data_IF_238645150078
#
_entry.id   IF_238645150078
#
_cell.length_a   1.000
_cell.length_b   1.000
_cell.length_c   1.000
_cell.angle_alpha   90.00
_cell.angle_beta   90.00
_cell.angle_gamma   90.00
#
_symmetry.space_group_name_H-M   'P 1'
#
loop_
_entity.id
_entity.type
_entity.pdbx_description
1 polymer ?
#
# COMPACT_ATOMS: atom_id res chain seq x y z
N UNK A 1 19.55 -13.76 -12.79
CA UNK A 1 18.58 -13.54 -13.59
C UNK A 1 18.98 -12.45 -14.55
N UNK A 2 18.61 -12.63 -15.73
CA UNK A 2 18.29 -10.96 -16.41
C UNK A 2 17.06 -11.02 -16.25
N UNK A 3 17.04 -9.81 -17.23
CA UNK A 3 15.52 -9.35 -17.45
C UNK A 3 14.63 -10.15 -17.93
N UNK A 4 14.58 -10.83 -18.55
CA UNK A 4 13.97 -11.76 -19.93
C UNK A 4 13.80 -12.88 -18.81
N UNK A 5 14.09 -13.40 -18.30
CA UNK A 5 14.47 -14.47 -17.35
C UNK A 5 13.40 -14.33 -15.99
N UNK A 6 13.51 -12.98 -15.76
CA UNK A 6 12.25 -12.64 -14.97
C UNK A 6 10.68 -12.22 -15.46
N UNK A 7 11.11 -11.76 -16.57
CA UNK A 7 9.22 -11.30 -17.35
C UNK A 7 8.96 -12.89 -17.49
N UNK A 8 9.53 -13.84 -17.54
CA UNK A 8 9.23 -15.06 -17.69
C UNK A 8 8.81 -15.80 -16.50
N UNK A 9 8.97 -15.41 -15.78
CA UNK A 9 8.20 -16.16 -14.23
C UNK A 9 6.61 -15.94 -14.67
N UNK A 10 6.80 -17.59 -14.37
CA UNK A 10 5.04 -17.90 -14.51
C UNK A 10 4.12 -17.68 -12.98
N UNK A 11 3.33 -16.91 -12.62
CA UNK A 11 2.03 -16.71 -12.00
C UNK A 11 1.54 -17.59 -10.98
N UNK A 12 1.58 -19.12 -11.73
CA UNK A 12 1.26 -20.34 -10.94
C UNK A 12 1.85 -20.59 -10.43
N UNK A 13 3.52 -20.24 -10.86
CA UNK A 13 4.64 -21.07 -10.09
C UNK A 13 4.47 -20.35 -8.04
N UNK A 14 3.60 -19.86 -8.17
CA UNK A 14 3.32 -19.02 -7.02
C UNK A 14 1.88 -18.87 -6.64
N UNK A 15 1.68 -20.50 -6.70
CA UNK A 15 0.14 -20.64 -6.07
C UNK A 15 0.29 -21.54 -5.00
N UNK A 16 -0.91 -21.25 -4.17
CA UNK A 16 -0.59 -22.54 -3.02
C UNK A 16 -1.92 -22.77 -2.48
N UNK A 17 -2.71 -23.61 -1.73
CA UNK A 17 -3.73 -24.04 -1.48
C UNK A 17 -4.04 -23.06 -0.47
N UNK A 18 -5.11 -22.48 -0.18
CA UNK A 18 -5.43 -21.33 0.64
C UNK A 18 -6.55 -21.68 0.90
N UNK A 19 -7.34 -22.32 1.96
CA UNK A 19 -8.53 -22.60 2.44
C UNK A 19 -9.27 -21.56 3.33
N UNK A 20 -10.53 -21.34 2.72
CA UNK A 20 -11.57 -19.86 3.16
C UNK A 20 -11.69 -19.75 4.54
N UNK A 21 -11.19 -21.11 5.03
CA UNK A 21 -10.91 -20.87 6.89
C UNK A 21 -10.08 -20.43 7.76
N UNK A 22 -9.00 -20.12 6.68
CA UNK A 22 -7.80 -19.55 7.36
C UNK A 22 -7.71 -18.51 7.21
N UNK A 23 -8.53 -17.61 6.50
CA UNK A 23 -8.44 -16.32 6.28
C UNK A 23 -9.28 -15.23 6.92
N UNK A 24 -8.76 -14.96 8.18
CA UNK A 24 -9.19 -14.05 9.17
C UNK A 24 -10.04 -12.60 8.80
N UNK A 25 -11.61 -12.64 8.80
CA UNK A 25 -12.53 -12.14 8.65
C UNK A 25 -12.37 -10.54 9.52
N UNK A 26 -12.21 -10.93 10.59
CA UNK A 26 -12.10 -9.99 11.48
C UNK A 26 -10.47 -10.13 12.13
N UNK A 27 -10.03 -8.95 12.82
CA UNK A 27 -9.33 -8.90 13.74
C UNK A 27 -9.03 -9.39 14.90
N UNK A 28 -8.44 -9.52 15.61
CA UNK A 28 -8.28 -10.24 17.22
C UNK A 28 -9.09 -9.17 18.06
N UNK A 29 -9.54 -9.09 19.86
CA UNK A 29 -10.22 -8.06 20.26
C UNK A 29 -8.52 -7.49 20.73
N UNK A 30 -7.54 -7.89 20.89
CA UNK A 30 -5.78 -7.51 21.25
C UNK A 30 -5.05 -8.08 20.20
N UNK A 31 -4.85 -7.17 19.41
CA UNK A 31 -4.41 -7.30 17.63
C UNK A 31 -2.65 -7.85 17.87
N UNK A 32 -2.24 -7.60 18.69
CA UNK A 32 -0.70 -8.33 19.09
C UNK A 32 -0.76 -9.36 20.09
N UNK A 33 -1.72 -9.83 19.90
CA UNK A 33 -2.12 -11.55 20.36
C UNK A 33 -1.86 -12.73 18.99
N UNK A 34 -2.14 -12.17 17.95
CA UNK A 34 -1.44 -12.72 16.79
C UNK A 34 -0.31 -13.60 16.90
N UNK A 35 -0.25 -15.17 16.32
CA UNK A 35 1.06 -14.94 15.78
C UNK A 35 1.82 -14.69 15.17
N UNK A 36 2.91 -15.09 15.11
CA UNK A 36 4.20 -14.62 14.43
C UNK A 36 5.16 -15.61 14.53
N UNK A 37 4.84 -15.57 12.82
CA UNK A 37 6.17 -16.56 12.17
C UNK A 37 7.10 -15.66 12.16
N UNK A 38 8.29 -16.59 12.53
CA UNK A 38 9.59 -15.94 12.66
C UNK A 38 10.83 -16.74 11.75
N UNK A 39 11.32 -16.29 11.03
CA UNK A 39 12.62 -17.14 10.02
C UNK A 39 13.23 -15.97 10.29
N UNK A 40 14.28 -16.90 11.13
CA UNK A 40 15.87 -15.98 11.56
C UNK A 40 17.02 -16.11 10.82
N UNK A 41 18.06 -15.50 10.52
CA UNK A 41 18.98 -15.10 9.70
C UNK A 41 19.40 -16.67 8.98
N UNK A 42 19.57 -17.70 9.94
CA UNK A 42 20.14 -18.76 9.75
C UNK A 42 18.74 -19.73 8.99
N UNK A 43 17.95 -19.19 8.97
CA UNK A 43 16.66 -20.19 7.76
C UNK A 43 16.05 -20.52 8.79
N UNK A 44 15.68 -20.70 10.33
CA UNK A 44 15.36 -21.38 11.35
C UNK A 44 13.50 -20.44 11.36
N UNK A 45 12.95 -21.27 11.39
CA UNK A 45 11.27 -21.21 11.83
C UNK A 45 10.92 -21.15 13.16
N UNK A 46 10.05 -20.15 13.66
CA UNK A 46 9.75 -20.47 15.07
C UNK A 46 8.40 -19.76 14.95
N UNK A 47 7.42 -19.83 15.96
CA UNK A 47 6.30 -19.28 16.48
C UNK A 47 6.30 -18.56 17.17
N UNK A 48 5.97 -17.40 17.33
CA UNK A 48 5.84 -16.60 18.71
C UNK A 48 4.26 -15.58 18.31
N UNK A 49 4.66 -14.78 19.32
CA UNK A 49 3.28 -13.83 19.35
C UNK A 49 3.94 -12.74 18.74
N UNK A 50 2.92 -11.65 18.11
CA UNK A 50 3.37 -10.77 17.83
C UNK A 50 3.80 -9.37 18.73
N UNK A 51 3.28 -9.79 20.39
CA UNK A 51 3.93 -9.10 21.28
C UNK A 51 5.25 -9.14 21.35
N UNK A 52 5.48 -10.37 21.15
CA UNK A 52 7.15 -10.48 21.82
C UNK A 52 8.36 -10.05 20.29
N UNK A 53 7.57 -9.13 19.04
CA UNK A 53 8.53 -8.70 18.51
C UNK A 53 9.63 -7.60 18.45
N UNK A 54 9.43 -6.51 19.62
CA UNK A 54 10.17 -5.73 20.48
C UNK A 54 11.50 -6.59 20.86
N UNK A 55 11.35 -7.84 21.40
CA UNK A 55 12.53 -8.58 21.85
C UNK A 55 13.01 -9.26 20.47
N UNK A 56 12.73 -9.46 19.34
CA UNK A 56 13.17 -10.54 18.40
C UNK A 56 13.85 -9.50 17.45
N UNK A 57 13.59 -7.86 17.66
CA UNK A 57 14.27 -7.63 16.53
C UNK A 57 15.97 -6.77 16.58
N UNK A 58 16.90 -7.01 16.02
CA UNK A 58 18.17 -7.18 16.12
C UNK A 58 18.32 -5.25 16.97
N UNK A 59 19.06 -5.23 17.99
CA UNK A 59 19.39 -4.10 18.80
C UNK A 59 20.07 -2.64 17.51
N UNK A 60 20.29 -3.05 16.18
CA UNK A 60 21.13 -1.75 15.12
C UNK A 60 19.76 -1.87 14.33
N UNK A 61 18.81 -2.25 14.69
CA UNK A 61 17.67 -2.02 13.80
C UNK A 61 16.90 -0.56 13.84
N UNK A 62 16.14 -0.37 12.53
CA UNK A 62 15.13 1.03 12.80
C UNK A 62 14.08 0.68 11.59
N UNK A 63 13.02 0.77 12.06
CA UNK A 63 11.67 0.11 11.71
C UNK A 63 11.18 1.40 10.89
N UNK A 64 10.69 0.76 9.60
CA UNK A 64 9.92 1.88 8.69
C UNK A 64 8.86 1.74 7.84
N UNK A 65 8.12 2.23 8.58
CA UNK A 65 6.51 1.98 8.52
C UNK A 65 5.40 3.09 7.67
N UNK A 66 4.57 2.81 6.75
CA UNK A 66 3.56 3.28 5.66
C UNK A 66 2.77 4.30 6.70
N UNK A 67 2.59 5.38 6.82
CA UNK A 67 1.45 6.35 7.65
C UNK A 67 0.42 7.06 7.20
N UNK A 68 0.31 5.77 5.98
CA UNK A 68 -1.10 6.72 5.25
C UNK A 68 -2.70 6.00 5.62
N UNK A 69 -3.32 6.64 5.83
CA UNK A 69 -4.82 6.72 6.95
C UNK A 69 -5.32 6.32 5.75
N UNK A 70 -6.48 5.21 5.73
CA UNK A 70 -7.38 4.81 4.39
C UNK A 70 -8.89 5.89 4.79
N UNK A 71 -8.92 6.04 3.24
CA UNK A 71 -10.15 7.18 3.33
C UNK A 71 -11.46 6.03 3.11
N UNK A 72 -12.47 7.36 3.28
CA UNK A 72 -13.95 6.34 2.95
C UNK A 72 -13.89 6.49 1.20
N UNK A 73 -13.46 6.24 0.61
CA UNK A 73 -13.29 5.91 -0.83
C UNK A 73 -14.66 5.31 -1.55
N UNK A 74 -15.28 4.63 -1.43
CA UNK A 74 -16.51 4.27 -1.91
C UNK A 74 -17.73 4.96 -1.30
N UNK A 75 -18.10 5.80 -2.56
CA UNK A 75 -19.67 6.11 -2.45
C UNK A 75 -20.11 5.59 -3.37
N UNK A 76 -22.00 6.04 -2.89
CA UNK A 76 -22.80 5.09 -3.08
C UNK A 76 -24.08 5.83 -4.00
N UNK A 77 -24.42 6.07 -5.00
CA UNK A 77 -25.59 6.81 -5.82
C UNK A 77 -26.64 5.92 -6.26
N UNK A 78 -27.79 6.66 -5.89
CA UNK A 78 -29.22 6.13 -7.01
C UNK A 78 -29.17 6.80 -8.35
N UNK A 79 -29.47 6.29 -9.59
CA UNK A 79 -29.90 7.02 -10.67
C UNK A 79 -31.46 7.47 -10.21
N UNK A 80 -31.36 8.74 -10.81
CA UNK A 80 -32.72 9.50 -10.72
C UNK A 80 -32.65 10.32 -9.50
N UNK A 81 -33.82 11.63 -9.75
CA UNK A 81 -33.67 12.49 -8.30
C UNK A 81 -35.22 12.07 -7.96
N UNK A 82 -35.24 11.31 -7.66
CA UNK A 82 -36.36 9.98 -6.91
C UNK A 82 -35.87 9.27 -5.96
N UNK A 83 -34.38 8.73 -6.11
CA UNK A 83 -33.60 7.95 -5.85
C UNK A 83 -33.58 6.46 -5.63
N UNK A 84 -35.23 6.25 -6.55
CA UNK A 84 -35.43 5.29 -7.09
C UNK A 84 -34.22 3.34 -7.59
N UNK A 85 -33.83 4.52 -8.24
CA UNK A 85 -33.10 4.03 -9.43
C UNK A 85 -32.42 3.07 -9.01
N UNK A 86 -31.06 2.56 -9.77
CA UNK A 86 -30.26 1.35 -10.00
C UNK A 86 -29.18 2.23 -9.12
N UNK A 87 -28.59 1.40 -8.06
CA UNK A 87 -27.30 1.79 -7.40
C UNK A 87 -26.19 1.27 -8.28
N UNK A 88 -25.44 2.99 -8.39
CA UNK A 88 -24.01 3.20 -8.89
C UNK A 88 -22.97 3.63 -7.38
N UNK A 89 -21.64 2.37 -7.36
CA UNK A 89 -20.74 2.72 -6.68
C UNK A 89 -20.02 3.12 -7.22
N UNK A 90 -19.57 4.47 -6.94
CA UNK A 90 -18.09 5.24 -7.07
C UNK A 90 -16.93 4.90 -5.82
N UNK A 91 -16.03 4.19 -6.40
CA UNK A 91 -14.90 4.09 -6.16
C UNK A 91 -13.56 4.88 -5.69
N UNK A 92 -13.51 5.73 -5.56
CA UNK A 92 -12.46 6.72 -6.02
C UNK A 92 -10.77 6.06 -5.31
N UNK A 93 -10.10 6.27 -6.02
CA UNK A 93 -8.72 5.41 -6.61
C UNK A 93 -7.72 6.43 -5.74
N UNK A 94 -7.78 7.83 -6.94
CA UNK A 94 -6.53 8.79 -6.96
C UNK A 94 -7.39 9.81 -7.48
N UNK A 95 -6.90 10.98 -7.10
CA UNK A 95 -6.55 12.31 -7.48
C UNK A 95 -6.33 12.34 -8.79
N UNK A 96 -7.64 13.17 -9.71
CA UNK A 96 -7.17 12.78 -11.39
C UNK A 96 -6.79 15.33 -11.17
N UNK A 97 -7.85 15.80 -10.89
CA UNK A 97 -7.53 17.19 -10.67
C UNK A 97 -8.52 18.40 -9.54
N UNK A 98 -7.63 18.64 -8.94
CA UNK A 98 -5.96 18.49 -8.76
C UNK A 98 -5.75 17.01 -8.38
N UNK A 99 -4.00 16.65 -9.25
CA UNK A 99 -4.12 15.86 -9.03
C UNK A 99 -2.86 15.75 -7.43
N UNK A 100 -2.77 16.98 -6.75
CA UNK A 100 -2.01 16.28 -5.41
C UNK A 100 -3.46 16.07 -4.26
N UNK A 101 -3.33 14.95 -3.68
CA UNK A 101 -4.04 15.13 -2.32
C UNK A 101 -4.62 15.39 -1.64
N UNK A 102 -4.03 16.49 -0.48
CA UNK A 102 -3.98 17.59 0.28
C UNK A 102 -5.10 18.14 -0.64
N UNK A 103 -4.37 18.82 -1.91
CA UNK A 103 -5.36 19.92 -2.22
C UNK A 103 -6.78 19.16 -2.69
N UNK A 104 -7.10 18.23 -3.67
CA UNK A 104 -8.20 17.58 -3.87
C UNK A 104 -8.96 17.39 -2.39
N UNK A 105 -8.45 17.14 -1.38
CA UNK A 105 -9.12 16.98 -0.17
C UNK A 105 -9.81 17.90 0.35
N UNK A 106 -8.93 19.47 0.07
CA UNK A 106 -9.48 20.55 0.37
C UNK A 106 -10.23 21.49 -0.70
N UNK A 107 -10.44 20.99 -1.42
CA UNK A 107 -10.79 21.46 -2.54
C UNK A 107 -12.33 21.48 -2.16
N UNK A 108 -13.29 23.02 -2.57
CA UNK A 108 -14.20 23.52 -1.36
C UNK A 108 -15.92 23.19 -2.79
N UNK A 109 -15.25 22.89 -3.52
CA UNK A 109 -16.50 23.49 -4.85
C UNK A 109 -16.79 22.20 -5.94
N UNK A 110 -15.34 21.74 -6.07
CA UNK A 110 -15.42 20.05 -7.21
C UNK A 110 -13.90 19.79 -7.24
N UNK A 111 -13.59 18.77 -7.53
CA UNK A 111 -12.51 17.95 -7.87
C UNK A 111 -12.97 16.63 -8.83
N UNK A 112 -11.65 16.16 -9.39
CA UNK A 112 -12.19 14.88 -10.16
C UNK A 112 -11.40 13.98 -9.65
N UNK A 113 -11.57 12.59 -9.84
CA UNK A 113 -11.02 11.22 -8.94
C UNK A 113 -10.81 10.36 -10.55
N UNK A 114 -9.38 9.77 -10.38
CA UNK A 114 -10.00 7.98 -11.16
C UNK A 114 -10.69 6.99 -10.05
N UNK A 115 -11.35 6.81 -10.87
CA UNK A 115 -12.79 5.81 -9.89
C UNK A 115 -12.90 4.57 -10.77
N UNK A 116 -13.24 3.57 -9.87
CA UNK A 116 -13.69 2.30 -10.48
C UNK A 116 -15.19 2.64 -10.31
N UNK A 117 -16.43 2.03 -11.34
CA UNK A 117 -17.54 2.65 -10.95
C UNK A 117 -18.14 1.18 -11.20
N UNK A 118 -19.06 0.55 -10.22
CA UNK A 118 -19.82 -0.11 -9.88
C UNK A 118 -21.12 -0.20 -10.48
N UNK A 119 -21.75 -1.19 -11.02
CA UNK A 119 -23.06 -1.05 -12.33
C UNK A 119 -22.92 0.11 -13.15
N UNK A 120 -21.89 0.30 -13.73
CA UNK A 120 -21.44 1.05 -14.62
C UNK A 120 -21.73 1.05 -15.91
N UNK A 121 -22.52 -0.12 -16.29
CA UNK A 121 -23.58 -0.34 -17.47
C UNK A 121 -24.86 0.56 -17.31
N UNK A 122 -24.63 0.48 -15.87
CA UNK A 122 -26.47 1.43 -15.69
C UNK A 122 -26.06 3.46 -15.65
N UNK A 123 -25.02 3.49 -15.59
CA UNK A 123 -24.64 4.53 -15.73
C UNK A 123 -23.70 4.83 -17.05
N UNK A 124 -24.92 5.60 -18.01
CA UNK A 124 -24.54 5.42 -19.40
C UNK A 124 -24.43 7.49 -19.78
N UNK A 125 -25.13 7.74 -18.79
CA UNK A 125 -25.48 9.65 -19.48
C UNK A 125 -25.70 9.78 -18.19
N UNK A 126 -25.64 11.34 -18.44
CA UNK A 126 -26.44 12.09 -16.79
C UNK A 126 -25.27 12.18 -15.78
N UNK A 127 -25.64 12.92 -14.66
CA UNK A 127 -24.77 13.13 -13.70
C UNK A 127 -25.94 12.04 -12.66
N UNK A 128 -25.40 12.20 -11.63
CA UNK A 128 -25.75 11.48 -10.22
C UNK A 128 -25.91 12.37 -9.58
N UNK A 129 -27.03 12.67 -8.63
CA UNK A 129 -26.93 13.45 -7.65
C UNK A 129 -27.65 13.04 -5.95
N UNK A 130 -27.33 13.71 -5.12
CA UNK A 130 -27.58 13.23 -4.11
C UNK A 130 -28.14 14.52 -2.85
N UNK A 131 -29.07 14.74 -2.34
CA UNK A 131 -29.08 15.65 -1.41
C UNK A 131 -28.83 15.08 -0.11
N UNK A 132 -27.52 15.76 0.96
CA UNK A 132 -26.62 14.72 1.76
C UNK A 132 -26.32 16.20 2.93
N UNK A 133 -26.40 15.40 3.96
CA UNK A 133 -26.08 16.74 5.37
C UNK A 133 -24.40 16.19 5.70
N UNK A 134 -23.74 17.74 5.81
CA UNK A 134 -22.58 17.33 6.25
C UNK A 134 -21.97 18.26 6.79
N UNK A 135 -21.21 17.73 7.82
CA UNK A 135 -21.11 18.87 8.99
C UNK A 135 -22.42 19.87 9.12
N UNK A 136 -23.56 18.97 9.44
CA UNK A 136 -24.31 20.19 9.83
C UNK A 136 -25.35 20.91 8.60
N UNK A 137 -24.82 20.95 7.67
CA UNK A 137 -25.03 21.87 6.29
C UNK A 137 -25.86 20.48 5.03
N UNK A 138 -26.99 20.99 4.64
CA UNK A 138 -27.27 20.47 3.42
C UNK A 138 -26.76 20.91 2.39
N UNK A 139 -26.26 19.35 1.32
CA UNK A 139 -25.24 20.03 0.28
C UNK A 139 -26.31 19.34 -0.81
N UNK A 140 -25.66 19.57 -2.33
CA UNK A 140 -26.21 18.88 -3.46
C UNK A 140 -25.22 18.64 -4.11
N UNK A 141 -24.76 17.02 -3.53
CA UNK A 141 -23.70 16.26 -4.09
C UNK A 141 -23.87 15.91 -5.47
N UNK A 142 -22.75 15.96 -6.18
CA UNK A 142 -22.90 15.77 -8.00
C UNK A 142 -21.96 15.03 -8.50
N UNK A 143 -22.32 13.85 -8.85
CA UNK A 143 -20.89 13.05 -9.82
C UNK A 143 -21.27 12.95 -11.16
N UNK A 144 -20.09 13.53 -12.25
CA UNK A 144 -20.40 13.80 -13.58
C UNK A 144 -19.43 12.54 -13.78
N UNK A 145 -19.51 11.79 -15.05
CA UNK A 145 -18.69 11.07 -15.56
C UNK A 145 -17.63 11.71 -16.85
N UNK A 146 -16.89 12.14 -16.30
CA UNK A 146 -16.13 13.15 -17.85
C UNK A 146 -15.38 11.57 -18.92
N UNK A 147 -14.85 10.93 -18.39
CA UNK A 147 -14.11 9.76 -19.02
C UNK A 147 -14.52 8.35 -18.76
N UNK A 148 -13.94 7.04 -19.47
CA UNK A 148 -13.93 6.23 -19.39
C UNK A 148 -12.98 5.17 -20.18
N UNK A 149 -11.71 4.68 -19.63
CA UNK A 149 -10.89 3.87 -20.16
C UNK A 149 -10.98 2.47 -19.38
N UNK A 150 -11.74 1.42 -19.98
CA UNK A 150 -11.58 0.61 -19.42
C UNK A 150 -12.15 0.47 -18.73
N UNK A 151 -11.37 -0.51 -17.25
CA UNK A 151 -12.84 -0.66 -16.33
C UNK A 151 -12.34 0.78 -15.43
N UNK A 152 -11.62 1.82 -15.37
CA UNK A 152 -11.29 3.23 -14.97
C UNK A 152 -12.63 3.98 -16.09
N UNK A 153 -12.89 5.01 -14.52
CA UNK A 153 -13.34 6.41 -15.44
C UNK A 153 -12.93 7.57 -14.45
N UNK A 154 -12.67 8.77 -14.98
CA UNK A 154 -12.56 9.97 -14.59
C UNK A 154 -13.76 10.48 -13.96
N UNK A 155 -13.94 10.60 -12.51
CA UNK A 155 -15.46 11.42 -12.23
C UNK A 155 -15.44 12.45 -11.78
N UNK A 156 -16.03 13.63 -12.35
CA UNK A 156 -16.00 15.24 -11.36
C UNK A 156 -16.98 15.16 -10.34
N UNK A 157 -16.58 15.23 -9.10
CA UNK A 157 -17.01 15.45 -7.94
C UNK A 157 -17.31 17.11 -7.43
N UNK A 158 -19.05 17.63 -7.74
CA UNK A 158 -19.19 19.07 -7.72
C UNK A 158 -20.15 19.19 -6.25
N UNK A 159 -20.52 20.29 -5.30
CA UNK A 159 -21.20 20.42 -3.86
C UNK A 159 -21.42 22.37 -4.41
N UNK A 160 -22.50 22.58 -3.99
CA UNK A 160 -22.89 23.75 -3.93
C UNK A 160 -22.77 24.30 -2.54
N UNK A 161 -21.90 24.00 -1.35
CA UNK A 161 -21.65 24.61 -0.38
C UNK A 161 -20.09 25.10 -0.18
N UNK A 162 -18.96 26.04 -0.50
CA UNK A 162 -18.18 26.19 -0.53
C UNK A 162 -17.10 26.12 1.28
N UNK A 163 -18.19 25.84 2.03
CA UNK A 163 -17.56 25.42 3.25
C UNK A 163 -17.07 24.16 3.49
N UNK A 164 -17.95 22.98 3.05
CA UNK A 164 -17.49 21.81 2.91
C UNK A 164 -16.67 21.47 1.87
N UNK A 165 -15.90 21.14 2.55
CA UNK A 165 -14.24 20.08 1.79
C UNK A 165 -15.08 19.02 1.09
N UNK A 166 -13.93 18.42 0.02
CA UNK A 166 -14.19 16.92 0.08
C UNK A 166 -13.53 16.04 0.80
N UNK A 167 -13.27 15.95 1.83
CA UNK A 167 -12.56 15.53 2.64
C UNK A 167 -13.66 15.33 3.81
N UNK A 168 -14.67 16.66 4.48
CA UNK A 168 -16.09 16.01 4.74
C UNK A 168 -17.03 15.41 4.27
N UNK A 169 -17.38 15.70 3.11
CA UNK A 169 -17.93 14.81 1.96
C UNK A 169 -17.82 13.39 1.87
N UNK A 170 -16.08 12.83 1.66
CA UNK A 170 -16.21 11.59 1.77
C UNK A 170 -16.31 10.94 2.84
N UNK A 171 -16.01 11.84 4.40
CA UNK A 171 -15.99 11.10 5.47
C UNK A 171 -17.37 11.01 5.80
N UNK A 172 -18.24 11.70 5.64
CA UNK A 172 -19.82 11.37 5.79
C UNK A 172 -20.63 10.32 5.21
N UNK A 173 -20.09 10.53 4.03
CA UNK A 173 -20.63 9.57 3.08
C UNK A 173 -20.06 8.44 2.57
N UNK A 174 -19.12 8.35 2.59
CA UNK A 174 -18.51 6.96 1.88
C UNK A 174 -18.04 6.04 2.93
N UNK A 175 -17.75 5.09 2.34
CA UNK A 175 -17.84 3.62 3.42
C UNK A 175 -16.15 3.25 2.79
N UNK A 176 -15.31 2.42 4.16
CA UNK A 176 -14.22 2.00 4.29
C UNK A 176 -14.41 1.30 2.76
N UNK A 177 -13.49 0.90 2.20
CA UNK A 177 -13.06 -0.35 1.34
C UNK A 177 -12.61 -1.13 1.80
N UNK A 178 -13.00 -2.69 2.20
CA UNK A 178 -12.40 -3.46 2.67
C UNK A 178 -12.06 -4.64 1.87
N UNK A 179 -10.73 -5.24 1.60
CA UNK A 179 -10.22 -6.34 0.79
C UNK A 179 -11.69 -7.13 0.38
N UNK A 180 -11.90 -7.28 -1.26
CA UNK A 180 -12.78 -8.60 -1.63
C UNK A 180 -12.81 -9.60 -0.49
N UNK A 181 -11.12 -10.18 -0.41
CA UNK A 181 -11.72 -11.72 -0.14
C UNK A 181 -12.11 -12.11 1.38
N UNK A 182 -12.33 -10.56 2.06
CA UNK A 182 -12.94 -10.84 3.39
C UNK A 182 -14.17 -11.55 3.18
N UNK A 183 -14.68 -11.49 1.95
CA UNK A 183 -15.93 -12.12 1.56
C UNK A 183 -16.86 -11.51 2.43
N UNK A 184 -17.41 -10.00 2.86
CA UNK A 184 -18.18 -9.87 3.93
C UNK A 184 -19.03 -8.44 3.48
N UNK A 185 -19.64 -7.56 4.12
CA UNK A 185 -19.90 -6.00 3.73
C UNK A 185 -19.16 -5.36 4.84
N UNK A 186 -18.68 -4.46 4.39
CA UNK A 186 -18.48 -3.39 5.26
C UNK A 186 -19.21 -2.96 6.40
N UNK A 187 -18.25 -3.24 7.88
CA UNK A 187 -19.46 -2.74 9.68
C UNK A 187 -18.61 -1.82 9.56
N UNK A 188 -19.43 -0.96 10.79
CA UNK A 188 -18.65 0.07 11.57
C UNK A 188 -17.43 0.51 12.07
N UNK A 189 -17.64 -1.01 12.36
CA UNK A 189 -15.96 -1.04 13.13
C UNK A 189 -14.82 -1.08 12.21
N UNK A 190 -15.15 -1.46 10.70
CA UNK A 190 -14.10 -1.32 10.07
C UNK A 190 -13.49 -0.30 9.93
N UNK A 191 -14.00 1.34 10.22
CA UNK A 191 -13.73 2.67 10.14
C UNK A 191 -11.87 2.45 11.41
N UNK A 192 -12.64 1.46 12.69
CA UNK A 192 -11.27 1.86 13.26
C UNK A 192 -10.17 0.10 13.04
N UNK A 193 -11.04 -0.78 12.34
CA UNK A 193 -10.34 -1.59 12.49
C UNK A 193 -9.58 -1.92 11.34
N UNK A 194 -9.84 -0.82 10.34
CA UNK A 194 -8.87 -1.52 9.05
C UNK A 194 -8.18 -0.26 8.91
N UNK A 195 -7.63 0.27 10.19
CA UNK A 195 -6.44 1.26 10.74
C UNK A 195 -5.23 1.05 11.26
N UNK A 196 -4.14 1.56 11.56
CA UNK A 196 -2.92 1.28 12.04
C UNK A 196 -3.02 2.48 13.13
N UNK A 197 -2.73 1.77 14.34
CA UNK A 197 -2.10 2.81 15.09
C UNK A 197 -1.83 4.59 15.00
N UNK A 198 -1.12 4.39 13.87
CA UNK A 198 -0.05 4.88 13.65
C UNK A 198 -0.32 5.68 12.38
N UNK A 199 -1.52 5.76 11.88
CA UNK A 199 -1.94 6.19 10.04
C UNK A 199 -2.33 7.83 10.07
N UNK A 200 -1.99 8.92 9.68
CA UNK A 200 -2.15 9.98 9.68
C UNK A 200 -2.23 10.91 8.64
N UNK A 201 -2.02 10.28 7.28
CA UNK A 201 -1.84 11.26 6.36
C UNK A 201 -2.71 10.10 5.55
N UNK A 202 -4.11 11.09 4.94
CA UNK A 202 -5.09 10.35 4.42
C UNK A 202 -5.21 10.55 2.44
N UNK A 203 -5.50 9.33 2.18
CA UNK A 203 -5.43 9.43 0.58
C UNK A 203 -5.19 7.68 0.44
N UNK A 204 -4.89 7.03 1.58
CA UNK A 204 -5.10 5.07 0.78
C UNK A 204 -6.40 4.92 0.60
N UNK A 205 -6.80 4.17 0.14
CA UNK A 205 -8.13 3.19 -0.27
C UNK A 205 -7.85 1.78 0.10
N UNK A 206 -6.45 0.86 0.69
CA UNK A 206 -6.18 0.30 1.40
C UNK A 206 -4.94 0.29 2.49
N UNK A 207 -5.18 -0.14 3.80
CA UNK A 207 -4.44 -0.25 4.98
C UNK A 207 -3.29 -0.97 4.76
N UNK A 208 -2.47 -0.20 4.92
CA UNK A 208 -0.60 -0.64 4.64
C UNK A 208 -0.98 -2.21 5.85
N UNK A 209 -1.31 -3.30 5.70
CA UNK A 209 -2.25 -4.39 6.71
C UNK A 209 -1.33 -5.04 7.81
N UNK A 210 0.41 -5.07 7.41
CA UNK A 210 1.21 -5.38 8.38
C UNK A 210 1.06 -4.50 9.83
N UNK A 211 0.85 -3.08 9.43
CA UNK A 211 0.81 -2.30 10.70
C UNK A 211 -0.26 -2.50 11.64
N UNK A 212 -1.27 -3.34 10.96
CA UNK A 212 -2.79 -3.45 12.13
C UNK A 212 -2.42 -4.76 13.08
N UNK A 213 -1.30 -4.85 13.34
CA UNK A 213 -1.36 -5.66 14.71
C UNK A 213 -0.04 -4.97 15.62
N UNK A 214 0.34 -3.63 15.23
CA UNK A 214 1.08 -2.98 16.21
C UNK A 214 -0.46 -2.44 16.93
N UNK A 215 0.15 -2.40 18.18
CA UNK A 215 -0.72 -1.71 19.64
C UNK A 215 0.29 -0.41 20.13
N UNK A 216 -0.48 0.34 20.77
CA UNK A 216 0.64 1.35 21.50
C UNK A 216 1.59 0.68 22.78
N UNK A 217 1.23 -0.26 22.80
CA UNK A 217 2.02 -1.62 23.64
C UNK A 217 3.51 -1.86 22.97
N UNK A 218 3.20 -2.45 21.92
CA UNK A 218 4.18 -3.16 21.66
C UNK A 218 5.20 -1.71 20.77
N UNK A 219 4.50 -0.63 20.52
CA UNK A 219 5.32 0.47 20.00
C UNK A 219 6.21 1.56 21.22
N UNK A 220 5.58 1.39 22.29
CA UNK A 220 6.36 1.70 23.82
C UNK A 220 7.35 0.72 23.70
N UNK A 221 7.43 -0.64 23.76
CA UNK A 221 8.50 -1.51 23.68
C UNK A 221 9.86 -1.38 22.94
N UNK A 222 9.53 -0.97 21.47
CA UNK A 222 10.13 -0.76 20.78
C UNK A 222 11.09 0.08 21.20
N UNK A 223 10.06 1.26 21.39
CA UNK A 223 11.31 2.84 21.76
C UNK A 223 11.94 2.31 23.18
N UNK A 224 11.21 1.63 23.99
CA UNK A 224 12.71 1.57 25.32
C UNK A 224 13.41 0.53 24.84
N UNK A 225 13.11 -0.10 23.83
CA UNK A 225 14.84 -0.68 23.37
C UNK A 225 15.63 0.35 22.74
N UNK A 226 15.34 1.41 22.38
CA UNK A 226 16.15 2.14 21.99
C UNK A 226 15.98 2.61 20.15
N UNK A 227 15.18 1.62 19.63
CA UNK A 227 15.11 1.16 18.07
C UNK A 227 14.12 2.17 17.76
N UNK A 228 14.83 3.19 16.98
CA UNK A 228 14.29 3.92 16.24
C UNK A 228 13.08 3.55 14.89
N UNK A 229 12.25 4.48 14.97
CA UNK A 229 11.05 4.37 14.06
C UNK A 229 10.89 5.15 13.41
N UNK A 230 10.88 5.28 11.81
CA UNK A 230 10.57 6.34 10.90
C UNK A 230 9.30 6.06 10.24
N UNK A 231 9.07 6.66 9.64
CA UNK A 231 7.41 6.79 8.31
C UNK A 231 7.96 7.59 7.53
N UNK A 232 7.36 6.97 6.24
CA UNK A 232 6.88 6.98 5.60
C UNK A 232 5.46 7.09 4.40
N UNK A 233 5.26 7.67 3.44
CA UNK A 233 3.94 7.81 2.62
C UNK A 233 3.66 7.07 1.69
N UNK A 234 2.99 6.11 1.05
CA UNK A 234 2.25 5.40 0.20
C UNK A 234 1.34 5.34 -0.14
N UNK A 235 0.35 6.09 -0.86
CA UNK A 235 -0.86 6.15 -1.20
C UNK A 235 -1.21 4.41 -1.88
N UNK A 236 -1.61 3.64 -1.16
CA UNK A 236 -1.96 2.30 -1.65
C UNK A 236 -3.38 2.35 -2.29
N UNK A 237 -3.19 2.35 -3.98
CA UNK A 237 -4.61 1.76 -4.66
C UNK A 237 -4.96 0.55 -4.69
N UNK A 238 -6.18 0.75 -5.73
CA UNK A 238 -7.07 -0.57 -5.41
C UNK A 238 -6.56 -1.69 -5.86
N UNK A 239 -5.15 -1.12 -7.09
CA UNK A 239 -5.04 -2.53 -7.78
C UNK A 239 -3.96 -3.66 -6.91
N UNK A 240 -3.78 -2.90 -5.79
CA UNK A 240 -3.72 -4.26 -4.33
C UNK A 240 -4.33 -5.35 -4.21
N UNK A 241 -5.53 -4.94 -4.29
CA UNK A 241 -6.93 -6.75 -3.94
C UNK A 241 -7.22 -7.07 -5.18
N UNK A 242 -6.51 -6.91 -6.55
CA UNK A 242 -6.34 -7.60 -7.53
C UNK A 242 -5.26 -8.64 -7.99
N UNK A 243 -5.71 -9.97 -7.95
CA UNK A 243 -5.03 -10.77 -8.14
C UNK A 243 -4.36 -11.12 -9.64
N UNK A 244 -3.04 -11.24 -10.10
CA UNK A 244 -2.39 -11.34 -11.29
C UNK A 244 -2.88 -12.20 -12.12
N UNK A 245 -3.69 -11.53 -13.65
CA UNK A 245 -4.43 -12.20 -14.13
C UNK A 245 -3.19 -12.80 -15.71
N UNK A 246 -2.41 -12.47 -15.68
CA UNK A 246 -1.45 -12.79 -16.89
C UNK A 246 -0.84 -14.12 -16.43
N UNK A 247 -0.56 -14.82 -17.32
CA UNK A 247 0.26 -16.44 -17.49
C UNK A 247 1.63 -16.08 -16.59
N UNK A 248 1.81 -14.68 -17.19
CA UNK A 248 3.53 -14.69 -16.60
C UNK A 248 3.75 -13.21 -16.33
N UNK A 249 4.67 -12.88 -15.38
CA UNK A 249 4.50 -11.86 -14.88
C UNK A 249 5.14 -10.50 -15.72
N UNK A 250 5.75 -10.53 -16.84
CA UNK A 250 5.97 -9.86 -17.74
C UNK A 250 4.71 -9.18 -18.40
N UNK A 251 3.55 -9.69 -18.65
CA UNK A 251 2.27 -9.13 -19.00
C UNK A 251 1.47 -8.23 -17.79
N UNK A 252 1.69 -8.54 -16.91
CA UNK A 252 1.28 -7.60 -15.89
C UNK A 252 1.68 -6.61 -15.52
N UNK A 253 1.09 -5.20 -16.11
CA UNK A 253 1.49 -4.10 -15.74
C UNK A 253 0.66 -3.41 -13.88
N UNK A 254 2.10 -2.95 -13.12
CA UNK A 254 1.76 -2.65 -11.97
C UNK A 254 1.51 -1.31 -11.95
N UNK A 255 -0.01 -0.77 -11.33
CA UNK A 255 -0.01 0.38 -10.86
C UNK A 255 0.76 1.34 -10.31
N UNK A 256 0.64 2.48 -10.51
CA UNK A 256 1.31 3.63 -10.13
C UNK A 256 0.98 3.85 -8.66
N UNK A 257 1.72 4.17 -8.22
CA UNK A 257 1.71 4.52 -6.89
C UNK A 257 2.25 5.85 -6.02
N UNK A 258 1.28 6.92 -5.64
CA UNK A 258 2.47 7.65 -4.94
C UNK A 258 3.16 7.48 -3.80
N UNK A 259 4.23 7.99 -3.74
CA UNK A 259 5.32 7.72 -2.88
C UNK A 259 5.45 9.79 -1.99
N UNK A 260 5.68 9.86 -0.08
CA UNK A 260 6.66 11.12 -0.27
C UNK A 260 7.22 10.34 0.75
N UNK A 261 9.10 11.00 0.57
CA UNK A 261 9.47 10.46 1.58
C UNK A 261 10.14 11.98 2.27
N UNK A 262 10.76 12.00 3.14
CA UNK A 262 11.13 13.47 4.55
C UNK A 262 12.16 13.16 4.34
N UNK A 263 13.25 14.23 4.44
CA UNK A 263 14.70 14.40 4.10
C UNK A 263 14.99 13.90 5.67
N UNK A 264 14.60 14.01 6.26
CA UNK A 264 15.88 13.55 7.45
C UNK A 264 15.31 11.36 7.73
N UNK A 265 14.87 10.99 6.92
CA UNK A 265 14.86 9.72 6.82
C UNK A 265 15.54 9.15 5.67
N UNK A 266 15.60 9.86 4.73
CA UNK A 266 16.55 10.13 3.62
C UNK A 266 18.00 10.30 4.08
N UNK A 267 18.37 11.45 4.72
CA UNK A 267 19.74 11.24 5.66
C UNK A 267 20.26 10.33 6.55
N UNK A 268 19.11 9.69 7.07
CA UNK A 268 19.26 8.65 7.63
C UNK A 268 19.99 7.30 7.15
N UNK A 269 18.98 7.18 6.07
CA UNK A 269 19.54 6.23 5.09
C UNK A 269 20.73 6.22 4.01
N UNK A 270 21.56 7.67 3.82
CA UNK A 270 22.52 7.94 3.55
C UNK A 270 23.41 7.83 4.52
N UNK A 271 23.21 7.82 5.25
CA UNK A 271 24.00 7.47 6.66
C UNK A 271 24.70 5.99 6.85
N UNK A 272 23.27 4.85 6.80
CA UNK A 272 23.62 3.70 6.79
C UNK A 272 23.79 2.82 8.08
N UNK A 273 23.74 3.71 8.86
CA UNK A 273 23.97 3.47 10.52
C UNK A 273 22.89 1.96 11.22
N UNK A 274 21.54 2.01 10.25
CA UNK A 274 20.96 1.45 11.13
C UNK A 274 20.43 -0.17 9.96
N UNK A 275 20.05 -1.22 10.59
CA UNK A 275 19.45 -2.33 9.74
C UNK A 275 18.19 -1.88 9.46
N UNK A 276 17.16 -1.77 8.21
CA UNK A 276 16.37 -1.34 7.94
C UNK A 276 15.39 -2.45 8.12
N UNK A 277 14.12 -2.47 9.07
CA UNK A 277 13.09 -3.46 9.01
C UNK A 277 11.69 -2.31 8.29
N UNK A 278 10.98 -2.91 7.09
CA UNK A 278 10.45 -2.27 6.61
C UNK A 278 9.01 -3.10 7.61
N UNK A 279 7.91 -3.00 7.53
CA UNK A 279 6.73 -2.66 7.64
C UNK A 279 6.20 -2.55 6.92
N UNK A 280 5.23 -3.98 6.61
CA UNK A 280 4.47 -3.99 5.02
C UNK A 280 5.37 -4.10 3.67
N UNK A 281 4.75 -4.79 2.50
CA UNK A 281 5.42 -5.06 1.55
C UNK A 281 5.24 -3.18 0.90
N UNK A 282 4.07 -2.27 1.58
CA UNK A 282 4.12 -0.90 0.72
C UNK A 282 5.71 0.07 1.12
N UNK A 283 5.63 -0.55 2.68
CA UNK A 283 7.25 0.34 2.65
C UNK A 283 8.53 -0.52 2.13
N UNK A 284 8.35 -1.69 1.82
CA UNK A 284 9.37 -2.63 1.34
C UNK A 284 9.55 -1.37 -0.14
N UNK A 285 8.30 -1.48 -1.13
CA UNK A 285 8.10 -0.94 -2.43
C UNK A 285 9.16 0.49 -2.33
N UNK A 286 8.16 1.26 -1.35
CA UNK A 286 8.98 2.73 -1.38
C UNK A 286 10.37 3.10 -0.73
N UNK A 287 10.84 2.23 -0.57
CA UNK A 287 11.97 2.05 0.39
C UNK A 287 13.32 1.71 -0.86
N UNK A 288 12.84 0.34 -1.50
CA UNK A 288 13.45 0.12 -2.59
C UNK A 288 13.44 1.09 -4.28
N UNK A 289 12.19 1.76 -3.92
CA UNK A 289 11.92 2.52 -4.88
C UNK A 289 12.52 3.85 -5.21
N UNK A 290 13.13 4.06 -3.51
CA UNK A 290 13.75 5.89 -3.74
C UNK A 290 15.36 5.43 -4.18
N UNK A 291 16.07 4.25 -3.82
CA UNK A 291 16.91 3.75 -4.18
C UNK A 291 17.04 4.07 -5.65
N UNK A 292 16.44 2.96 -6.41
CA UNK A 292 16.36 3.31 -8.11
C UNK A 292 16.23 4.86 -8.17
N UNK A 293 15.17 5.70 -7.61
CA UNK A 293 14.61 7.10 -8.29
C UNK A 293 16.19 8.13 -8.11
N UNK A 294 16.71 7.62 -6.88
CA UNK A 294 18.44 8.18 -6.64
C UNK A 294 18.91 7.88 -7.57
N UNK A 295 19.44 6.54 -8.11
CA UNK A 295 20.35 6.22 -8.98
C UNK A 295 19.75 7.15 -10.91
N UNK A 296 17.93 6.97 -10.96
CA UNK A 296 18.14 8.06 -11.75
C UNK A 296 18.63 9.28 -11.83
N UNK A 297 18.16 10.05 -10.67
CA UNK A 297 18.60 11.71 -10.58
C UNK A 297 19.98 11.66 -10.66
N UNK A 298 21.39 10.97 -10.11
CA UNK A 298 22.83 10.78 -10.83
C UNK A 298 22.61 10.57 -12.25
N UNK A 299 21.94 9.73 -12.85
CA UNK A 299 22.06 9.46 -13.79
C UNK A 299 21.40 10.79 -15.19
N UNK A 300 20.84 11.93 -14.05
CA UNK A 300 20.21 12.98 -15.13
C UNK A 300 18.96 12.45 -15.61
N UNK A 301 18.36 11.94 -15.10
CA UNK A 301 17.03 11.27 -15.64
C UNK A 301 15.92 11.80 -15.01
N UNK A 302 14.62 11.96 -15.55
CA UNK A 302 13.63 12.31 -15.10
C UNK A 302 13.17 11.20 -13.65
N UNK A 303 13.08 11.55 -12.10
CA UNK A 303 12.42 10.66 -11.21
C UNK A 303 11.36 11.18 -10.88
N UNK A 304 10.33 11.39 -11.70
CA UNK A 304 9.21 12.04 -10.90
C UNK A 304 7.96 10.64 -10.92
N UNK A 305 8.71 9.46 -11.95
CA UNK A 305 7.94 7.96 -11.55
C UNK A 305 8.87 6.96 -12.44
N UNK A 306 9.16 5.91 -10.65
CA UNK A 306 9.99 5.11 -11.42
C UNK A 306 9.63 3.69 -11.96
N UNK A 307 10.04 3.79 -13.47
CA UNK A 307 9.39 2.95 -14.29
C UNK A 307 9.18 0.87 -13.74
N UNK A 308 8.39 0.32 -14.18
CA UNK A 308 8.41 -1.20 -13.89
C UNK A 308 9.13 -2.06 -13.56
N UNK A 309 10.24 -1.84 -14.63
CA UNK A 309 11.41 -3.00 -14.91
C UNK A 309 12.67 -1.98 -15.21
N UNK A 310 13.18 -1.05 -14.27
CA UNK A 310 13.91 -0.16 -14.43
C UNK A 310 15.44 -0.97 -13.51
N UNK A 311 14.97 -1.34 -12.09
CA UNK A 311 15.56 -2.64 -11.53
C UNK A 311 16.64 -3.34 -12.39
N UNK A 312 15.62 -3.87 -13.43
CA UNK A 312 16.59 -4.76 -14.02
C UNK A 312 17.17 -4.32 -15.92
N UNK A 313 16.88 -3.68 -16.21
CA UNK A 313 18.00 -2.69 -17.29
C UNK A 313 19.54 -2.60 -17.59
N UNK A 314 20.07 -3.34 -18.25
CA UNK A 314 21.45 -3.42 -18.36
C UNK A 314 22.22 -1.46 -18.27
N UNK A 315 21.41 -0.80 -18.52
CA UNK A 315 21.67 0.41 -18.20
C UNK A 315 21.70 1.15 -17.02
N UNK A 316 21.45 0.47 -15.54
CA UNK A 316 20.99 0.46 -14.30
C UNK A 316 22.64 0.76 -13.26
N UNK A 317 22.11 2.09 -12.80
CA UNK A 317 23.48 2.32 -12.69
C UNK A 317 23.69 1.01 -10.97
N UNK A 318 25.14 0.68 -10.70
CA UNK A 318 25.23 0.14 -9.45
C UNK A 318 26.00 1.10 -8.55
N UNK A 319 24.99 1.58 -7.81
CA UNK A 319 25.25 2.73 -6.65
C UNK A 319 25.51 2.57 -5.90
N UNK A 320 26.01 2.89 -3.98
CA UNK A 320 26.23 2.52 -2.74
C UNK A 320 24.72 3.35 -2.71
N UNK A 321 24.21 2.76 -1.28
CA UNK A 321 22.63 3.27 -0.83
C UNK A 321 23.37 4.84 -0.48
N UNK A 322 24.42 5.07 0.02
CA UNK A 322 24.48 6.62 0.47
C UNK A 322 24.98 7.86 -0.82
N UNK A 323 25.19 7.42 -1.73
CA UNK A 323 25.30 8.06 -3.07
C UNK A 323 24.09 8.09 -4.10
N UNK A 324 22.96 6.94 -3.59
CA UNK A 324 21.60 7.26 -4.31
C UNK A 324 21.09 8.38 -3.60
N UNK A 325 21.18 7.91 -1.96
CA UNK A 325 20.72 9.35 -1.02
C UNK A 325 21.09 10.20 -1.41
N UNK A 326 22.22 10.37 -1.23
CA UNK A 326 22.78 11.89 -1.81
C UNK A 326 22.32 12.62 -3.05
N UNK A 327 22.15 11.94 -4.32
CA UNK A 327 21.39 12.50 -4.91
C UNK A 327 20.41 13.18 -5.36
N UNK A 328 19.28 12.26 -4.31
CA UNK A 328 17.84 12.50 -4.37
C UNK A 328 18.09 14.17 -3.07
N UNK A 329 19.01 13.85 -2.05
CA UNK A 329 19.07 15.26 -1.18
C UNK A 329 19.75 16.10 -2.02
N UNK A 330 20.79 16.51 -3.16
CA UNK A 330 20.90 17.55 -4.12
C UNK A 330 19.56 18.11 -4.80
N UNK A 331 19.08 16.79 -5.17
CA UNK A 331 17.88 17.60 -5.60
C UNK A 331 16.64 18.05 -4.90
N UNK A 332 16.62 17.92 -3.45
CA UNK A 332 15.61 18.84 -2.79
C UNK A 332 16.03 19.96 -2.49
N UNK A 333 17.71 20.11 -2.53
CA UNK A 333 18.39 21.24 -2.44
C UNK A 333 18.18 22.35 -3.16
N UNK A 334 17.87 21.90 -4.36
CA UNK A 334 17.91 22.45 -5.88
C UNK A 334 16.49 22.79 -5.84
N UNK A 335 15.34 22.00 -5.46
CA UNK A 335 14.15 22.67 -5.39
C UNK A 335 13.88 23.53 -4.41
N UNK A 336 14.48 23.29 -3.18
CA UNK A 336 14.11 23.93 -1.78
C UNK A 336 12.68 23.24 -1.11
N UNK A 337 12.76 21.96 -1.60
CA UNK A 337 11.52 21.06 -1.16
C UNK A 337 12.40 20.12 0.64
N UNK A 338 11.38 20.34 1.70
CA UNK A 338 11.76 19.13 2.48
C UNK A 338 11.53 17.20 2.29
N UNK A 339 10.15 17.37 1.11
CA UNK A 339 9.77 15.86 1.30
C UNK A 339 10.15 15.72 -0.34
N UNK A 340 10.67 14.40 -0.50
CA UNK A 340 10.87 13.75 -1.88
C UNK A 340 9.69 12.91 -2.55
N UNK A 341 8.99 13.50 -3.60
CA UNK A 341 7.64 12.93 -3.90
C UNK A 341 7.87 12.46 -5.01
N UNK A 342 7.16 11.07 -5.71
CA UNK A 342 7.61 10.68 -6.82
C UNK A 342 6.60 9.39 -7.00
N UNK A 343 6.15 8.61 -8.27
CA UNK A 343 4.97 7.83 -8.34
C UNK A 343 6.07 6.25 -8.45
N UNK A 344 5.47 5.17 -7.95
CA UNK A 344 6.40 3.96 -8.55
C UNK A 344 5.24 3.22 -8.88
N UNK A 345 5.80 2.67 -10.17
CA UNK A 345 5.06 1.27 -10.81
C UNK A 345 6.67 0.14 -10.51
N UNK A 346 7.32 -0.05 -9.30
CA UNK A 346 8.12 -1.01 -9.42
C UNK A 346 7.85 -2.45 -9.14
N UNK A 347 8.40 -3.64 -9.84
CA UNK A 347 7.88 -4.79 -9.21
C UNK A 347 9.20 -5.30 -8.73
N UNK A 348 8.69 -5.98 -7.76
CA UNK A 348 9.73 -6.86 -7.09
C UNK A 348 9.55 -8.00 -7.49
N UNK A 349 10.32 -8.90 -8.23
CA UNK A 349 10.26 -10.17 -7.98
C UNK A 349 11.60 -10.74 -7.45
N UNK A 350 11.47 -12.76 -7.64
CA UNK A 350 12.71 -13.41 -7.78
C UNK A 350 13.87 -13.03 -8.69
N UNK A 351 15.07 -12.99 -8.27
CA UNK A 351 16.07 -12.12 -9.06
C UNK A 351 16.21 -10.85 -8.58
N UNK A 352 15.39 -9.97 -7.77
CA UNK A 352 15.45 -8.64 -7.15
C UNK A 352 16.49 -9.09 -6.30
N UNK A 353 17.75 -7.81 -6.19
CA UNK A 353 18.59 -7.43 -5.46
C UNK A 353 17.83 -6.32 -4.39
N UNK A 354 17.91 -6.58 -3.00
CA UNK A 354 17.52 -5.85 -2.08
C UNK A 354 18.47 -4.74 -1.86
N UNK A 355 17.96 -3.45 -1.78
CA UNK A 355 19.77 -2.32 -1.44
C UNK A 355 19.42 -1.83 -0.05
N UNK A 356 17.96 -1.88 0.01
CA UNK A 356 17.99 -0.66 1.57
C UNK A 356 17.29 -1.85 2.46
N UNK A 357 16.38 -2.78 2.21
CA UNK A 357 15.29 -3.36 2.97
C UNK A 357 16.50 -4.21 3.41
N UNK A 358 16.52 -4.88 4.78
CA UNK A 358 17.34 -5.66 5.86
C UNK A 358 16.53 -7.06 6.35
N UNK A 359 14.92 -6.33 6.42
CA UNK A 359 14.05 -7.08 7.16
C UNK A 359 13.10 -6.45 6.93
N UNK A 360 11.74 -7.77 7.38
CA UNK A 360 10.70 -6.88 6.71
C UNK A 360 9.52 -7.39 7.99
N UNK A 361 9.16 -6.87 8.91
CA UNK A 361 7.48 -7.38 9.22
C UNK A 361 6.70 -7.41 8.36
N UNK A 362 5.72 -8.74 7.85
CA UNK A 362 4.52 -8.63 6.50
C UNK A 362 3.66 -9.67 6.89
N UNK A 363 2.56 -9.54 6.17
CA UNK A 363 1.57 -10.76 6.33
C UNK A 363 1.29 -11.78 5.65
N UNK A 364 0.60 -12.88 5.73
CA UNK A 364 0.66 -13.57 4.79
C UNK A 364 0.03 -13.12 3.14
N UNK A 365 0.24 -13.64 2.10
CA UNK A 365 -0.15 -12.99 1.06
C UNK A 365 -0.97 -13.70 0.15
N UNK A 366 -2.32 -13.42 -0.76
CA UNK A 366 -2.75 -13.63 -1.27
C UNK A 366 -1.91 -15.24 -2.58
N UNK A 367 -2.60 -16.10 -3.01
CA UNK A 367 -1.33 -17.32 -3.84
C UNK A 367 -1.65 -15.95 -5.55
N UNK A 368 -0.60 -16.58 -6.01
CA UNK A 368 -0.47 -15.76 -7.52
C UNK A 368 -0.68 -14.15 -6.93
N UNK A 369 -0.31 -13.66 -6.34
CA UNK A 369 0.21 -12.65 -5.90
C UNK A 369 1.49 -11.43 -6.52
N UNK A 370 1.69 -10.25 -6.77
CA UNK A 370 2.98 -9.72 -6.55
C UNK A 370 3.41 -9.48 -5.22
N UNK A 371 2.61 -9.54 -4.14
CA UNK A 371 3.13 -9.67 -2.85
C UNK A 371 3.67 -10.93 -2.30
N UNK A 372 3.58 -11.70 -2.93
CA UNK A 372 3.87 -13.13 -2.73
C UNK A 372 5.63 -13.22 -3.25
N UNK A 373 5.14 -13.06 -5.00
CA UNK A 373 6.52 -12.69 -5.50
C UNK A 373 7.40 -11.81 -5.25
N UNK A 374 6.84 -10.76 -4.29
CA UNK A 374 8.07 -9.80 -3.47
C UNK A 374 8.45 -10.26 -2.40
N UNK A 375 8.07 -11.26 -1.02
CA UNK A 375 8.34 -11.47 -0.29
C UNK A 375 9.25 -12.71 -1.16
N UNK A 376 9.42 -14.01 -1.55
CA UNK A 376 9.92 -14.67 -2.56
C UNK A 376 11.26 -14.11 -2.51
N UNK A 377 11.00 -13.18 -3.64
CA UNK A 377 12.15 -11.91 -3.76
C UNK A 377 13.47 -12.08 -2.55
N UNK A 378 12.70 -11.73 -1.26
CA UNK A 378 13.49 -10.81 0.18
C UNK A 378 13.80 -12.35 0.22
N UNK A 379 13.24 -13.28 0.42
CA UNK A 379 14.04 -14.45 0.83
C UNK A 379 15.01 -15.48 0.21
N UNK A 380 15.36 -15.37 -0.97
CA UNK A 380 16.75 -15.09 -1.74
C UNK A 380 17.29 -16.87 -1.56
N UNK A 381 16.68 -17.44 -0.76
CA UNK A 381 17.27 -19.07 -0.08
C UNK A 381 16.88 -19.95 -0.99
N UNK A 382 16.49 -19.86 -2.34
CA UNK A 382 15.96 -20.56 -3.22
C UNK A 382 14.48 -20.45 -3.82
N UNK A 383 14.35 -21.06 -4.89
CA UNK A 383 12.94 -20.92 -5.15
C UNK A 383 12.09 -21.44 -4.53
N UNK A 384 11.68 -22.43 -3.42
CA UNK A 384 11.10 -23.18 -2.71
C UNK A 384 10.82 -22.60 -0.78
N UNK A 385 11.75 -21.49 -1.00
CA UNK A 385 11.99 -21.33 0.73
C UNK A 385 10.43 -20.63 1.23
N UNK A 386 10.08 -19.71 0.02
CA UNK A 386 8.64 -19.19 0.73
C UNK A 386 7.66 -20.03 0.50
N UNK A 387 7.86 -21.56 -0.41
CA UNK A 387 6.76 -22.53 -0.36
C UNK A 387 7.09 -23.32 1.09
N UNK A 388 8.06 -23.66 1.87
CA UNK A 388 8.60 -23.98 2.94
C UNK A 388 7.86 -23.08 3.94
N UNK A 389 7.97 -21.60 4.26
CA UNK A 389 7.48 -20.95 5.21
C UNK A 389 5.70 -21.03 5.14
N UNK A 390 5.32 -20.91 4.24
CA UNK A 390 3.57 -21.19 3.94
C UNK A 390 3.34 -22.54 4.12
N UNK A 391 4.24 -23.87 3.90
CA UNK A 391 3.61 -24.94 4.10
C UNK A 391 3.74 -25.44 5.63
N UNK A 392 4.56 -24.46 6.52
CA UNK A 392 4.63 -24.53 8.07
C UNK A 392 3.56 -23.56 8.14
N UNK A 393 3.22 -22.85 8.31
CA UNK A 393 2.06 -22.01 8.22
C UNK A 393 0.26 -23.01 8.48
N UNK A 394 0.58 -22.95 7.09
CA UNK A 394 -0.47 -24.06 6.92
C UNK A 394 -0.85 -25.22 7.62
N UNK A 395 0.16 -25.97 8.04
CA UNK A 395 0.56 -26.91 8.91
C UNK A 395 0.21 -26.71 10.25
N UNK A 396 0.35 -25.42 10.42
CA UNK A 396 -0.42 -24.99 12.07
C UNK A 396 -1.46 -23.86 11.99
N UNK A 397 -1.67 -23.24 13.52
CA UNK A 397 -2.74 -22.59 13.09
C UNK A 397 -3.01 -21.39 13.22
N UNK A 398 -1.55 -20.76 11.86
CA UNK A 398 -2.11 -19.51 10.87
C UNK A 398 -3.05 -19.46 10.60
N UNK A 399 -3.62 -18.05 10.71
CA UNK A 399 -4.69 -17.32 10.07
C UNK A 399 -3.94 -16.23 8.77
N UNK A 400 -4.44 -16.20 7.68
CA UNK A 400 -3.97 -15.46 6.59
C UNK A 400 -4.97 -14.01 6.30
N UNK A 401 -4.17 -13.22 5.70
CA UNK A 401 -4.14 -12.19 4.79
C UNK A 401 -4.50 -10.98 5.89
N UNK A 402 -5.10 -10.36 5.68
CA UNK A 402 -4.94 -8.26 6.29
C UNK A 402 -5.20 -8.97 8.19
N UNK A 403 -6.40 -9.56 8.01
CA UNK A 403 -6.44 -9.48 9.86
C UNK A 403 -6.07 -11.15 10.58
N UNK A 404 -5.48 -11.83 9.67
CA UNK A 404 -4.51 -12.83 10.07
C UNK A 404 -3.38 -12.63 10.82
N UNK A 405 -2.59 -13.15 10.60
CA UNK A 405 -0.81 -13.93 11.67
C UNK A 405 0.07 -12.86 10.52
N UNK A 406 1.26 -12.59 11.81
CA UNK A 406 2.21 -11.78 10.61
C UNK A 406 3.42 -12.78 10.84
N UNK A 407 4.53 -12.35 9.75
CA UNK A 407 5.44 -12.51 9.53
C UNK A 407 6.63 -11.82 9.91
N UNK A 408 7.73 -12.47 10.18
CA UNK A 408 9.44 -11.45 10.59
C UNK A 408 10.25 -11.99 10.29
N UNK A 409 10.30 -11.52 8.85
CA UNK A 409 11.72 -12.00 8.49
C UNK A 409 12.96 -10.96 8.48
N UNK A 410 14.30 -11.50 9.28
CA UNK A 410 15.67 -10.77 9.56
C UNK A 410 16.90 -12.24 8.67
#
# INVERSE_FOLDING_TARGET
MDRSQIEEIRIEDYDYPLPDQRIARHPLAERDTCLLLVRDPQGGLSTRRFSDLPALLPPDSMLVYNNTRVINARLRFRKGSDGTGALIEIFCLEPDDPADYAVSFAATSSCSWNCLVGNSKRWKDGDLTQNVTVDGRSITLRATRQSKDGASSVVRFSWDCPEVTFSSIISALGEIPIPPYLNRSTEESDSRDYQTVYSRIDGSVAAPTAGLHFTPAVLRDIDLRGIPRRELTLHVGAGTFQPVKSDTIGEHMMHSEFIAVDRPLIEELSRGSHRIIAVGTTSVRTLESLYHLGCMLHSGMDASTLPQWYPYSDSHPSLSVADSMAAILRHLDATGQGTFIASTRLMIAPGYRYRIVRGMVTNFHQPRSTLLLLVSAFLDAGADEWRRIYDYALAGDFRFLSYGDACLFI
#
